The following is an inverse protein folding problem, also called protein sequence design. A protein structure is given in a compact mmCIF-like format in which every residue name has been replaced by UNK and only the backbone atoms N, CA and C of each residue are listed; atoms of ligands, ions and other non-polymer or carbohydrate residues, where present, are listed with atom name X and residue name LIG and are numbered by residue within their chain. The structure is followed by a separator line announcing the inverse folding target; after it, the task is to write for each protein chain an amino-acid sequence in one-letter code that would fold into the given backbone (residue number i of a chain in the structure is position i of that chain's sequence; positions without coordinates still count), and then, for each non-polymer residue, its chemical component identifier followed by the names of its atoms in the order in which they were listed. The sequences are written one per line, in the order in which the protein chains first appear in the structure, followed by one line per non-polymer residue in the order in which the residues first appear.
data_IF_192003965470
#
_entry.id   IF_192003965470
#
_cell.length_a   1.000
_cell.length_b   1.000
_cell.length_c   1.000
_cell.angle_alpha   90.00
_cell.angle_beta   90.00
_cell.angle_gamma   90.00
#
_symmetry.space_group_name_H-M   'P 1'
#
loop_
_entity.id
_entity.type
_entity.pdbx_description
1 polymer ?
#
# COMPACT_ATOMS: atom_id res chain seq x y z
N UNK A 1 -0.55 -4.52 -9.44
CA UNK A 1 -0.18 -3.25 -9.18
C UNK A 1 0.39 -2.70 -9.96
N UNK A 2 1.93 -2.40 -9.68
CA UNK A 2 2.96 -1.21 -10.08
C UNK A 2 2.75 -1.05 -12.03
N UNK A 3 2.82 -2.05 -12.38
CA UNK A 3 2.55 -2.04 -13.79
C UNK A 3 1.26 -1.63 -14.24
N UNK A 4 0.09 -1.88 -13.73
CA UNK A 4 -1.64 -1.49 -14.32
C UNK A 4 -1.31 0.32 -13.84
N UNK A 5 -0.93 0.90 -12.70
CA UNK A 5 -0.99 1.66 -12.40
C UNK A 5 -0.41 3.04 -13.49
N UNK A 6 1.02 2.19 -13.95
CA UNK A 6 1.60 2.77 -15.20
C UNK A 6 1.10 2.78 -16.50
N UNK A 7 0.31 1.42 -16.57
CA UNK A 7 0.02 1.17 -17.86
C UNK A 7 -1.82 1.38 -17.84
N UNK A 8 -2.40 2.61 -17.80
CA UNK A 8 -3.59 2.63 -17.27
C UNK A 8 -4.43 1.96 -18.69
N UNK A 9 -4.26 2.50 -19.85
CA UNK A 9 -4.99 1.82 -20.38
C UNK A 9 -4.68 0.48 -21.12
N UNK A 10 -3.71 0.08 -20.88
CA UNK A 10 -3.75 -1.64 -20.82
C UNK A 10 -4.84 -2.58 -20.65
N UNK A 11 -5.27 -2.79 -21.73
CA UNK A 11 -6.47 -4.32 -21.75
C UNK A 11 -5.70 -5.53 -20.72
N UNK A 12 -4.68 -6.11 -20.69
CA UNK A 12 -3.83 -7.14 -20.09
C UNK A 12 -3.32 -7.16 -18.40
N UNK A 13 -3.75 -7.47 -17.62
CA UNK A 13 -3.10 -7.33 -15.94
C UNK A 13 -2.21 -7.63 -16.40
N UNK A 14 -1.61 -7.00 -15.44
CA UNK A 14 0.12 -7.48 -14.87
C UNK A 14 0.35 -8.42 -14.90
N UNK A 15 -0.13 -9.06 -14.11
CA UNK A 15 -0.11 -10.86 -14.27
C UNK A 15 -0.04 -11.59 -15.34
N UNK A 16 -0.36 -11.60 -16.36
CA UNK A 16 -0.01 -11.99 -17.60
C UNK A 16 1.25 -11.34 -18.22
N UNK A 17 1.67 -10.59 -18.06
CA UNK A 17 2.87 -9.89 -18.57
C UNK A 17 3.99 -10.79 -18.10
N UNK A 18 4.91 -10.89 -19.20
CA UNK A 18 6.43 -11.38 -18.94
C UNK A 18 7.50 -10.72 -17.96
N UNK A 19 7.71 -11.29 -16.81
CA UNK A 19 8.61 -10.30 -16.43
C UNK A 19 9.72 -9.46 -17.08
N UNK A 20 9.96 -9.92 -18.53
CA UNK A 20 10.86 -8.82 -18.87
C UNK A 20 10.43 -7.32 -18.81
N UNK A 21 8.79 -7.76 -19.39
CA UNK A 21 8.68 -6.27 -19.98
C UNK A 21 7.36 -5.32 -18.54
N UNK A 22 8.02 -5.79 -17.12
CA UNK A 22 7.51 -5.08 -15.80
C UNK A 22 8.46 -4.20 -15.86
N UNK A 23 7.90 -3.11 -15.06
CA UNK A 23 8.78 -1.60 -14.88
C UNK A 23 9.82 -2.08 -14.26
N UNK A 24 11.25 -1.58 -14.68
CA UNK A 24 12.06 -2.02 -13.21
C UNK A 24 12.41 -0.20 -12.70
N UNK A 25 12.62 -0.67 -11.24
CA UNK A 25 13.28 0.78 -10.28
C UNK A 25 14.16 0.88 -10.65
N UNK A 26 15.02 2.34 -10.69
CA UNK A 26 15.67 2.43 -11.20
C UNK A 26 16.30 3.46 -9.95
N UNK A 27 15.12 3.98 -9.12
CA UNK A 27 15.59 4.74 -7.77
C UNK A 27 15.65 4.31 -6.65
N UNK A 28 16.28 4.91 -5.55
CA UNK A 28 16.11 4.17 -4.27
C UNK A 28 14.81 3.96 -3.70
N UNK A 29 15.04 2.86 -3.35
CA UNK A 29 13.33 2.24 -2.44
C UNK A 29 13.68 2.72 -0.67
N UNK A 30 12.70 3.27 -0.28
CA UNK A 30 12.51 3.70 0.87
C UNK A 30 10.83 3.14 1.68
N UNK A 31 11.37 2.03 2.84
CA UNK A 31 10.64 1.37 3.60
C UNK A 31 10.24 2.31 5.12
N UNK A 32 9.05 2.04 5.25
CA UNK A 32 8.51 2.89 6.45
C UNK A 32 8.05 1.80 7.32
N UNK A 33 8.28 1.49 8.58
CA UNK A 33 7.27 1.03 8.95
C UNK A 33 5.88 0.94 10.22
N UNK A 34 5.58 1.98 9.58
CA UNK A 34 4.47 2.88 9.75
C UNK A 34 3.49 3.60 8.44
N UNK A 35 2.34 3.54 9.13
CA UNK A 35 1.84 4.55 8.43
C UNK A 35 0.45 5.21 9.30
N UNK A 36 0.02 6.50 8.95
CA UNK A 36 -1.43 6.43 9.62
C UNK A 36 -2.82 6.42 8.80
N UNK A 37 -3.45 6.16 9.15
CA UNK A 37 -4.64 6.36 8.69
C UNK A 37 -5.69 7.27 9.04
N UNK A 38 -6.44 8.02 8.14
CA UNK A 38 -7.14 8.77 8.63
C UNK A 38 -8.48 8.58 8.22
N UNK A 39 -9.54 7.94 8.83
CA UNK A 39 -10.61 7.66 8.22
C UNK A 39 -12.52 8.15 8.69
N UNK A 40 -13.48 8.06 7.94
CA UNK A 40 -14.97 8.90 8.91
C UNK A 40 -15.35 7.28 9.54
N UNK A 41 -15.93 7.29 10.98
CA UNK A 41 -16.60 5.89 11.41
C UNK A 41 -17.69 6.27 11.50
N UNK A 42 -18.63 5.84 10.59
CA UNK A 42 -20.39 6.47 10.59
C UNK A 42 -20.61 6.30 12.06
N UNK A 43 -20.56 5.21 12.38
CA UNK A 43 -21.10 4.66 13.26
C UNK A 43 -20.52 4.50 15.13
N UNK A 44 -19.95 5.30 15.21
CA UNK A 44 -19.14 5.59 16.69
C UNK A 44 -19.79 6.87 17.26
N UNK A 45 -19.51 6.37 18.65
CA UNK A 45 -20.58 7.51 19.64
C UNK A 45 -19.53 8.52 20.08
N UNK A 46 -18.70 8.28 19.48
CA UNK A 46 -17.44 9.21 19.93
C UNK A 46 -17.25 11.16 19.80
N UNK A 47 -18.71 11.36 19.01
CA UNK A 47 -19.37 12.91 19.10
C UNK A 47 -18.52 13.78 17.73
N UNK A 48 -19.33 14.68 17.49
CA UNK A 48 -19.38 16.04 16.22
C UNK A 48 -18.50 15.81 15.00
N UNK A 49 -17.82 15.05 14.99
CA UNK A 49 -16.47 15.60 14.20
C UNK A 49 -15.98 13.73 13.37
N UNK A 50 -16.32 12.70 14.07
CA UNK A 50 -16.49 11.41 13.59
C UNK A 50 -15.08 11.13 12.81
N UNK A 51 -14.14 11.45 12.95
CA UNK A 51 -12.60 11.85 12.09
C UNK A 51 -12.17 11.05 12.92
N UNK A 52 -11.60 9.45 12.71
CA UNK A 52 -10.59 8.62 13.25
C UNK A 52 -9.32 9.00 13.13
N UNK A 53 -8.14 8.78 13.74
CA UNK A 53 -6.84 8.74 13.31
C UNK A 53 -6.12 7.57 13.77
N UNK A 54 -6.02 6.56 13.43
CA UNK A 54 -4.91 5.23 13.31
C UNK A 54 -3.46 5.30 13.24
N UNK A 55 -2.77 4.87 13.48
CA UNK A 55 -1.28 4.67 13.62
C UNK A 55 -1.15 3.00 13.31
N UNK A 56 -1.12 2.61 12.13
CA UNK A 56 -0.78 0.83 11.61
C UNK A 56 0.67 0.95 11.67
N UNK A 57 1.40 -0.23 12.26
CA UNK A 57 2.85 -0.40 12.90
C UNK A 57 2.85 -1.58 11.74
N UNK A 58 3.89 -1.77 10.80
CA UNK A 58 4.36 -2.45 10.44
C UNK A 58 5.92 -3.47 11.11
N UNK A 59 5.66 -4.32 11.66
CA UNK A 59 6.69 -4.93 12.06
C UNK A 59 7.38 -5.35 10.96
N UNK A 60 8.80 -5.36 11.21
CA UNK A 60 9.71 -5.69 9.95
C UNK A 60 9.59 -7.49 9.86
N UNK A 61 9.41 -7.73 11.07
CA UNK A 61 9.48 -9.43 11.31
C UNK A 61 7.96 -9.58 11.49
N UNK A 62 7.67 -10.08 9.63
CA UNK A 62 6.68 -10.73 9.28
C UNK A 62 6.88 -12.01 9.48
N UNK A 63 6.36 -13.48 10.41
CA UNK A 63 6.58 -14.70 9.78
C UNK A 63 7.98 -15.52 10.58
N UNK A 64 8.75 -14.65 11.43
CA UNK A 64 10.20 -14.78 12.07
C UNK A 64 11.04 -15.07 11.11
N UNK A 65 10.90 -14.37 9.62
CA UNK A 65 11.96 -14.82 8.96
C UNK A 65 12.45 -12.96 9.09
N UNK A 66 13.44 -12.74 9.61
CA UNK A 66 14.40 -11.39 9.16
C UNK A 66 15.44 -12.17 8.74
N UNK A 67 16.38 -11.34 7.73
CA UNK A 67 17.63 -11.76 7.44
C UNK A 67 18.93 -11.98 8.22
#
# INVERSE_FOLDING_TARGET
FLYEQLSPSNALPGTSMPLGQLPKIKDAIYVYYSAVAIFYAPDDPSGIDSMHRERIRAIPQWCGSAP
#
